data_IF_296202268527
#
_entry.id   IF_296202268527
#
_cell.length_a   1.000
_cell.length_b   1.000
_cell.length_c   1.000
_cell.angle_alpha   90.00
_cell.angle_beta   90.00
_cell.angle_gamma   90.00
#
_symmetry.space_group_name_H-M   'P 1'
#
loop_
_entity.id
_entity.type
_entity.pdbx_description
1 polymer ?
#
# COMPACT_ATOMS: atom_id res chain seq x y z
N UNK A 1 -7.74 16.20 -19.90
CA UNK A 1 -8.54 16.29 -18.57
C UNK A 1 -8.71 14.11 -18.85
N UNK A 2 -10.06 13.64 -19.73
CA UNK A 2 -10.18 12.37 -20.09
C UNK A 2 -8.32 11.46 -19.86
N UNK A 3 -7.83 11.57 -20.55
CA UNK A 3 -6.63 11.12 -20.43
C UNK A 3 -5.58 11.27 -19.62
N UNK A 4 -5.25 12.63 -18.95
CA UNK A 4 -4.79 12.61 -17.59
C UNK A 4 -5.40 11.61 -16.30
N UNK A 5 -6.33 11.71 -16.38
CA UNK A 5 -7.22 10.86 -15.32
C UNK A 5 -6.54 9.35 -15.75
N UNK A 6 -7.10 9.12 -17.04
CA UNK A 6 -6.33 7.30 -16.91
C UNK A 6 -5.27 7.35 -16.96
N UNK A 7 -4.24 8.38 -17.22
CA UNK A 7 -3.12 8.04 -16.68
C UNK A 7 -2.70 8.12 -14.63
N UNK A 8 -3.34 9.09 -14.34
CA UNK A 8 -3.96 9.19 -12.86
C UNK A 8 -4.00 7.59 -12.39
N UNK A 9 -5.07 7.10 -13.14
CA UNK A 9 -5.51 6.16 -12.55
C UNK A 9 -4.57 4.72 -12.82
N UNK A 10 -3.98 4.39 -13.82
CA UNK A 10 -3.10 4.00 -13.91
C UNK A 10 -1.67 4.04 -13.12
N UNK A 11 -1.79 5.08 -12.95
CA UNK A 11 -0.19 4.98 -11.56
C UNK A 11 -1.23 4.71 -10.29
N UNK A 12 -2.09 5.11 -9.71
CA UNK A 12 -2.41 4.49 -8.45
C UNK A 12 -2.48 3.09 -8.60
N UNK A 13 -3.41 2.55 -9.94
CA UNK A 13 -3.36 1.23 -9.79
C UNK A 13 -1.51 0.14 -9.72
N UNK A 14 -0.88 1.13 -10.21
CA UNK A 14 0.68 0.41 -10.30
C UNK A 14 1.38 0.44 -8.98
N UNK A 15 1.26 1.41 -8.36
CA UNK A 15 1.35 1.88 -6.99
C UNK A 15 0.56 0.87 -5.91
N UNK A 16 -0.50 0.73 -6.31
CA UNK A 16 -1.46 -0.33 -5.07
C UNK A 16 -0.94 -1.82 -5.40
N UNK A 17 -0.76 -2.23 -6.87
CA UNK A 17 0.03 -3.77 -7.34
C UNK A 17 0.90 -3.73 -6.58
N UNK A 18 2.24 -2.75 -6.59
CA UNK A 18 3.49 -2.59 -5.88
C UNK A 18 3.30 -2.75 -4.28
N UNK A 19 2.25 -2.52 -3.59
CA UNK A 19 2.47 -2.91 -2.65
C UNK A 19 1.24 -3.79 -2.12
N UNK A 20 0.56 -5.02 -2.94
CA UNK A 20 0.49 -5.73 -2.45
C UNK A 20 1.57 -7.11 -3.04
N UNK A 21 2.47 -6.45 -4.12
CA UNK A 21 3.53 -7.24 -4.04
C UNK A 21 4.29 -7.41 -2.91
N UNK A 22 4.81 -6.31 -2.49
CA UNK A 22 5.46 -6.32 -1.26
C UNK A 22 5.20 -6.68 -0.03
N UNK A 23 3.67 -5.93 -0.02
CA UNK A 23 3.31 -7.13 1.25
C UNK A 23 2.76 -8.77 1.10
N UNK A 24 2.97 -9.27 0.20
CA UNK A 24 2.65 -10.30 0.35
C UNK A 24 4.11 -10.94 -0.27
N UNK A 25 4.91 -10.40 -0.49
CA UNK A 25 6.40 -10.58 -0.82
C UNK A 25 6.61 -10.96 1.22
N UNK A 26 6.45 -10.19 1.64
CA UNK A 26 6.71 -10.09 3.56
C UNK A 26 6.15 -11.45 3.81
N UNK A 27 5.08 -11.38 3.73
CA UNK A 27 4.36 -13.02 4.25
C UNK A 27 4.87 -14.16 3.93
N UNK A 28 5.40 -14.06 2.71
CA UNK A 28 6.01 -15.17 1.79
C UNK A 28 6.95 -15.16 2.82
N UNK A 29 8.30 -14.75 3.05
CA UNK A 29 9.08 -14.53 3.79
C UNK A 29 8.90 -14.87 5.44
N UNK A 30 7.69 -14.68 6.14
CA UNK A 30 8.43 -14.25 7.57
C UNK A 30 6.81 -14.93 8.13
N UNK A 31 6.53 -15.70 7.20
CA UNK A 31 5.08 -16.49 7.77
C UNK A 31 4.03 -15.17 8.10
N UNK A 32 4.20 -14.06 8.72
CA UNK A 32 3.44 -12.97 9.37
C UNK A 32 3.12 -12.09 8.23
N UNK A 33 1.07 -11.76 8.54
CA UNK A 33 0.87 -10.50 7.41
C UNK A 33 1.42 -9.08 8.03
N UNK A 34 1.97 -8.70 6.83
CA UNK A 34 2.52 -7.30 6.73
C UNK A 34 2.14 -6.49 7.98
N UNK A 35 2.58 -5.70 8.61
CA UNK A 35 1.65 -4.75 9.32
C UNK A 35 2.58 -3.26 10.26
N UNK A 36 1.73 -2.40 10.42
CA UNK A 36 1.94 -1.64 10.60
C UNK A 36 2.73 -1.28 12.07
N UNK A 37 4.02 -0.71 12.26
CA UNK A 37 4.57 -0.94 13.86
C UNK A 37 5.44 -2.28 13.91
N UNK A 38 5.63 -2.51 13.54
CA UNK A 38 6.49 -3.90 13.81
C UNK A 38 7.77 -3.82 14.37
N UNK A 39 8.15 -4.85 15.00
CA UNK A 39 9.10 -4.87 16.11
C UNK A 39 10.83 -4.39 15.19
N UNK A 40 11.25 -3.37 15.61
CA UNK A 40 12.70 -2.98 15.45
C UNK A 40 13.62 -3.25 15.97
N UNK A 41 14.15 -4.87 15.55
CA UNK A 41 15.63 -5.01 16.51
C UNK A 41 16.55 -4.97 16.32
N UNK A 42 16.93 -3.75 15.87
CA UNK A 42 18.51 -2.67 15.38
C UNK A 42 17.99 -2.14 13.66
N UNK A 43 19.20 -1.48 13.23
CA UNK A 43 18.62 -0.23 12.44
C UNK A 43 18.47 -0.65 10.64
N UNK A 44 18.96 -2.03 10.56
CA UNK A 44 18.87 -2.20 9.62
C UNK A 44 17.55 -2.87 9.27
N UNK A 45 16.77 -3.52 10.75
CA UNK A 45 15.28 -4.04 10.76
C UNK A 45 14.56 -3.06 10.45
N UNK A 46 14.75 -1.70 10.61
CA UNK A 46 13.91 -0.41 11.11
C UNK A 46 13.93 0.17 9.40
N UNK A 47 14.93 -0.12 8.56
CA UNK A 47 15.14 0.59 7.68
C UNK A 47 14.05 -0.09 6.24
N UNK A 48 14.30 -1.18 6.45
CA UNK A 48 13.59 -2.73 5.63
C UNK A 48 12.24 -2.33 6.13
N UNK A 49 11.58 -2.25 7.58
CA UNK A 49 10.23 -1.85 7.93
C UNK A 49 9.66 -0.66 6.98
N UNK A 50 10.17 0.15 7.37
CA UNK A 50 10.45 1.72 6.80
C UNK A 50 10.03 1.38 4.94
N UNK A 51 10.86 1.02 4.54
CA UNK A 51 10.73 0.90 3.08
C UNK A 51 9.24 0.11 2.71
N UNK A 52 9.14 -0.99 3.49
CA UNK A 52 8.11 -1.96 3.41
C UNK A 52 6.83 -1.14 3.79
N UNK A 53 6.74 0.27 4.80
CA UNK A 53 5.60 1.12 5.09
C UNK A 53 5.01 1.85 3.98
N UNK A 54 5.95 2.36 3.75
CA UNK A 54 6.19 3.32 2.24
C UNK A 54 6.11 2.44 1.12
N UNK A 55 5.86 1.21 0.74
CA UNK A 55 5.42 1.10 -0.38
C UNK A 55 4.17 -0.12 -0.24
N UNK A 56 4.29 -0.81 0.75
CA UNK A 56 3.24 -1.37 1.19
C UNK A 56 1.91 -1.15 2.32
N UNK A 57 1.85 -0.08 2.22
CA UNK A 57 1.50 0.89 2.98
C UNK A 57 0.15 0.89 2.42
N UNK A 58 -0.96 0.84 1.38
CA UNK A 58 -1.56 0.72 0.76
C UNK A 58 -2.32 -0.55 0.71
N UNK A 59 -2.05 -1.21 0.73
CA UNK A 59 -2.20 -2.90 0.97
C UNK A 59 -2.44 -3.00 2.23
N UNK A 60 -1.28 -2.77 3.74
CA UNK A 60 -1.47 -3.01 4.66
C UNK A 60 -3.23 -2.37 4.89
N UNK A 61 -3.41 -0.83 5.15
CA UNK A 61 -4.08 0.17 5.23
C UNK A 61 -5.73 -0.67 4.93
N UNK A 62 -5.62 -1.19 3.34
CA UNK A 62 -7.40 -1.57 2.84
C UNK A 62 -7.52 -3.17 3.52
N UNK A 63 -6.01 -3.83 3.89
CA UNK A 63 -6.42 -5.25 3.92
C UNK A 63 -7.22 -5.16 5.90
N UNK A 64 -6.37 -3.90 6.56
CA UNK A 64 -6.97 -3.52 7.71
C UNK A 64 -8.97 -3.00 7.60
N UNK A 65 -8.89 -2.07 7.33
CA UNK A 65 -9.85 -1.48 6.94
C UNK A 65 -11.03 -2.46 6.44
N UNK A 66 -10.51 -3.56 5.93
CA UNK A 66 -11.64 -4.44 4.99
C UNK A 66 -12.30 -5.72 5.81
N UNK A 67 -11.05 -5.88 6.72
CA UNK A 67 -11.36 -6.92 8.27
C UNK A 67 -12.09 -5.68 9.26
N UNK A 68 -12.02 -4.90 8.97
CA UNK A 68 -12.59 -3.71 10.20
C UNK A 68 -14.27 -3.46 9.63
N UNK A 69 -14.84 -3.56 8.46
CA UNK A 69 -15.66 -3.56 7.95
C UNK A 69 -16.68 -4.89 8.04
N UNK A 70 -16.02 -6.09 8.21
CA UNK A 70 -16.36 -7.56 8.39
C UNK A 70 -16.63 -7.64 9.87
N UNK A 71 -15.57 -7.15 10.62
CA UNK A 71 -15.97 -6.85 12.03
C UNK A 71 -16.73 -6.09 12.84
N UNK A 72 -18.08 -5.22 11.33
CA UNK A 72 -18.65 -4.53 11.90
C UNK A 72 -18.52 -3.40 12.70
N UNK A 73 -17.16 -2.59 12.60
CA UNK A 73 -16.40 -2.05 12.94
C UNK A 73 -16.31 -0.37 12.03
N UNK A 74 -16.77 -0.95 11.21
CA UNK A 74 -16.18 -0.03 10.11
C UNK A 74 -17.63 0.39 9.14
N UNK A 75 -18.39 1.64 8.87
CA UNK A 75 -19.40 1.83 8.03
C UNK A 75 -18.97 1.82 6.25
N UNK A 76 -19.43 1.33 5.31
CA UNK A 76 -19.47 1.40 3.85
C UNK A 76 -18.73 2.72 3.83
N UNK A 77 -19.58 4.12 4.06
CA UNK A 77 -18.63 5.24 3.84
C UNK A 77 -17.16 5.37 4.58
N UNK A 78 -17.03 4.87 5.69
CA UNK A 78 -15.24 4.46 6.20
C UNK A 78 -15.02 3.39 5.43
N UNK A 79 -15.11 2.41 4.82
CA UNK A 79 -14.47 2.20 3.91
C UNK A 79 -13.97 2.32 2.11
N UNK A 80 -14.99 3.48 1.97
CA UNK A 80 -15.19 4.07 1.18
C UNK A 80 -14.00 5.43 0.99
N UNK A 81 -13.60 5.72 2.35
CA UNK A 81 -13.16 7.39 2.82
C UNK A 81 -11.41 6.21 3.15
N UNK A 82 -11.60 5.16 3.45
CA UNK A 82 -10.14 4.44 3.39
C UNK A 82 -9.64 4.05 1.82
N UNK A 83 -10.26 3.55 1.01
CA UNK A 83 -10.39 3.54 -0.23
C UNK A 83 -9.57 4.32 -1.18
N UNK A 84 -10.18 5.87 -0.72
CA UNK A 84 -9.25 7.07 -1.17
C UNK A 84 -7.98 7.63 -0.32
N UNK A 85 -8.07 7.42 0.43
CA UNK A 85 -6.72 7.62 0.98
C UNK A 85 -5.97 6.60 0.26
N UNK A 86 -5.79 5.36 0.55
CA UNK A 86 -5.34 3.71 -0.16
C UNK A 86 -4.86 4.68 -1.59
N UNK A 87 -5.92 5.11 -2.33
CA UNK A 87 -5.80 5.52 -3.67
C UNK A 87 -4.77 6.92 -3.28
N UNK A 88 -4.75 7.70 -2.55
CA UNK A 88 -4.27 8.76 -2.61
C UNK A 88 -2.78 8.44 -2.41
N UNK A 89 -2.57 7.76 -1.52
CA UNK A 89 -0.68 7.02 -1.46
C UNK A 89 -0.37 6.19 -2.39
N UNK A 90 -1.29 5.27 -2.88
CA UNK A 90 -1.00 4.33 -4.12
C UNK A 90 -0.55 5.51 -5.43
N UNK A 91 -1.31 6.68 -5.57
CA UNK A 91 -0.52 7.76 -6.51
C UNK A 91 0.70 7.14 -6.57
N UNK A 92 1.44 8.38 -4.98
CA UNK A 92 2.78 8.51 -4.51
C UNK A 92 3.61 7.39 -4.85
N UNK A 93 3.28 6.48 -3.97
CA UNK A 93 3.87 5.34 -5.00
C UNK A 93 4.49 4.54 -6.02
N UNK A 94 3.53 4.61 -6.88
CA UNK A 94 3.26 4.28 -7.94
C UNK A 94 3.95 5.23 -9.03
N UNK A 95 4.23 6.69 -8.85
CA UNK A 95 4.69 7.73 -9.16
C UNK A 95 6.26 7.17 -9.22
N UNK A 96 6.82 6.71 -7.97
CA UNK A 96 8.22 6.81 -8.03
C UNK A 96 8.08 5.76 -8.63
N UNK A 97 7.32 4.42 -8.25
CA UNK A 97 7.94 3.04 -9.00
C UNK A 97 7.85 3.27 -11.08
N UNK A 98 7.04 3.95 -10.99
CA UNK A 98 6.76 4.53 -12.84
C UNK A 98 8.20 5.20 -13.20
N UNK A 99 8.63 5.85 -12.07
CA UNK A 99 9.28 6.66 -12.62
C UNK A 99 11.21 6.08 -12.78
N UNK A 100 11.08 5.14 -11.38
CA UNK A 100 12.33 4.34 -11.62
C UNK A 100 12.38 3.69 -12.75
N UNK A 101 10.88 2.61 -13.40
CA UNK A 101 10.95 1.60 -14.29
C UNK A 101 11.01 2.52 -15.90
N UNK A 102 10.56 3.70 -15.87
CA UNK A 102 10.03 4.32 -16.99
C UNK A 102 11.86 4.94 -16.85
N UNK A 103 13.30 4.96 -16.58
CA UNK A 103 14.20 6.12 -16.04
C UNK A 103 14.67 5.07 -16.37
N UNK A 104 15.01 3.47 -16.29
CA UNK A 104 15.73 2.16 -16.43
C UNK A 104 15.89 1.91 -17.88
#
# INVERSE_FOLDING_TARGET
MLGELFVAGFIAASGFVTAGVFGSFYHLVTGEPARFFGEMNGPVSGLVLLIMWLFAGPFIFMRNAIQNYYREMFSPKMLAAAGGLATMWSICSGTIVLGIILVL
#
